data_IF_206830206031
#
_entry.id   IF_206830206031
#
_cell.length_a   1.000
_cell.length_b   1.000
_cell.length_c   1.000
_cell.angle_alpha   90.00
_cell.angle_beta   90.00
_cell.angle_gamma   90.00
#
_symmetry.space_group_name_H-M   'P 1'
#
loop_
_entity.id
_entity.type
_entity.pdbx_description
1 polymer ?
#
# COMPACT_ATOMS: atom_id res chain seq x y z
N UNK A 1 8.55 -21.75 -7.45
CA UNK A 1 6.96 -21.50 -6.84
C UNK A 1 7.31 -20.42 -5.60
N UNK A 2 6.87 -19.45 -6.12
CA UNK A 2 6.78 -18.67 -4.89
C UNK A 2 6.30 -19.19 -3.48
N UNK A 3 7.01 -18.95 -2.66
CA UNK A 3 7.04 -19.14 -1.22
C UNK A 3 5.98 -18.65 -0.20
N UNK A 4 4.90 -18.45 0.17
CA UNK A 4 4.39 -17.82 0.40
C UNK A 4 3.26 -18.38 1.64
N UNK A 5 3.32 -18.20 2.75
CA UNK A 5 2.34 -18.96 3.90
C UNK A 5 1.10 -18.23 3.38
N UNK A 6 0.02 -19.34 3.44
CA UNK A 6 -1.84 -18.96 2.85
C UNK A 6 -1.94 -18.37 4.06
N UNK A 7 -1.46 -18.36 4.96
CA UNK A 7 -2.30 -17.90 6.29
C UNK A 7 -1.64 -16.52 6.56
N UNK A 8 -0.99 -15.49 5.63
CA UNK A 8 -1.09 -14.06 5.84
C UNK A 8 -1.83 -13.22 4.92
N UNK A 9 -2.62 -14.03 4.20
CA UNK A 9 -4.04 -13.52 3.50
C UNK A 9 -5.40 -13.34 4.28
N UNK A 10 -5.18 -12.76 5.34
CA UNK A 10 -6.58 -12.67 6.09
C UNK A 10 -7.70 -12.26 5.25
N UNK A 11 -8.90 -11.73 6.48
CA UNK A 11 -10.36 -11.33 5.54
C UNK A 11 -10.04 -10.03 5.46
N UNK A 12 -9.21 -8.90 5.18
CA UNK A 12 -9.39 -7.79 5.23
C UNK A 12 -7.76 -7.17 4.53
N UNK A 13 -6.88 -7.73 4.96
CA UNK A 13 -5.17 -6.89 4.28
C UNK A 13 -4.36 -8.74 4.48
N UNK A 14 -3.45 -8.19 4.05
CA UNK A 14 -1.78 -9.67 4.46
C UNK A 14 -1.46 -9.23 5.46
N UNK A 15 -1.17 -10.20 6.47
CA UNK A 15 -0.07 -9.33 7.50
C UNK A 15 0.44 -10.79 8.35
N UNK A 16 1.81 -10.75 8.83
CA UNK A 16 2.73 -11.51 9.53
C UNK A 16 3.74 -11.00 9.77
N UNK A 17 4.80 -12.21 10.62
CA UNK A 17 5.81 -11.92 11.35
C UNK A 17 6.72 -11.44 9.71
N UNK A 18 7.22 -9.77 10.42
CA UNK A 18 8.73 -9.69 9.15
C UNK A 18 9.87 -11.08 8.97
N UNK A 19 10.12 -10.77 7.86
CA UNK A 19 11.57 -11.80 7.69
C UNK A 19 11.21 -13.00 7.96
N UNK A 20 10.11 -13.39 7.83
CA UNK A 20 9.41 -15.03 8.23
C UNK A 20 8.43 -15.36 7.69
N UNK A 21 7.45 -14.38 7.08
CA UNK A 21 6.33 -14.57 6.63
C UNK A 21 5.74 -13.30 5.73
N UNK A 22 6.13 -12.38 6.20
CA UNK A 22 6.30 -10.99 5.14
C UNK A 22 7.96 -11.18 4.67
N UNK A 23 8.65 -11.38 3.39
CA UNK A 23 9.57 -11.41 3.27
C UNK A 23 9.35 -10.39 1.93
N UNK A 24 11.12 -9.77 1.79
CA UNK A 24 11.04 -9.19 0.26
C UNK A 24 11.01 -10.22 -1.32
N UNK A 25 10.57 -11.58 -0.92
CA UNK A 25 10.17 -12.70 -1.81
C UNK A 25 8.59 -12.41 -1.84
N UNK A 26 8.21 -12.26 -0.81
CA UNK A 26 6.38 -12.48 -0.78
C UNK A 26 5.94 -10.75 -1.26
N UNK A 27 6.59 -9.73 -0.69
CA UNK A 27 6.41 -8.67 -1.10
C UNK A 27 6.66 -8.23 -2.78
N UNK A 28 7.73 -8.78 -2.89
CA UNK A 28 8.11 -9.07 -4.99
C UNK A 28 6.41 -9.42 -5.65
N UNK A 29 6.24 -10.39 -5.02
CA UNK A 29 5.18 -11.97 -5.64
C UNK A 29 3.73 -11.01 -5.85
N UNK A 30 3.67 -10.24 -4.25
CA UNK A 30 2.69 -9.64 -4.14
C UNK A 30 2.52 -8.54 -5.01
N UNK A 31 2.83 -7.58 -5.01
CA UNK A 31 3.32 -6.18 -5.89
C UNK A 31 2.94 -6.58 -7.69
N UNK A 32 3.50 -7.50 -7.91
CA UNK A 32 3.79 -8.31 -9.39
C UNK A 32 2.25 -8.71 -9.72
N UNK A 33 1.49 -9.57 -8.63
CA UNK A 33 -0.09 -10.66 -8.69
C UNK A 33 -0.76 -9.16 -8.42
N UNK A 34 -0.89 -7.85 -7.92
CA UNK A 34 -2.02 -6.78 -7.71
C UNK A 34 -1.77 -5.75 -8.58
N UNK A 35 -0.08 -5.91 -9.04
CA UNK A 35 -0.23 -5.04 -10.78
C UNK A 35 -1.15 -5.50 -11.73
N UNK A 36 -0.81 -6.87 -11.73
CA UNK A 36 -1.26 -8.12 -13.03
C UNK A 36 -3.40 -7.64 -12.83
N UNK A 37 -3.28 -7.92 -11.47
CA UNK A 37 -4.85 -7.75 -11.11
C UNK A 37 -5.55 -6.19 -11.44
N UNK A 38 -4.33 -5.04 -10.94
CA UNK A 38 -4.89 -3.70 -11.99
C UNK A 38 -4.79 -3.40 -13.09
N UNK A 39 -3.99 -3.84 -14.08
CA UNK A 39 -4.18 -4.23 -14.97
C UNK A 39 -5.22 -4.52 -15.67
N UNK A 40 -5.88 -5.87 -15.33
CA UNK A 40 -6.55 -6.95 -15.68
C UNK A 40 -8.04 -6.08 -15.29
N UNK A 41 -8.26 -5.70 -14.13
CA UNK A 41 -9.67 -4.89 -13.54
C UNK A 41 -9.87 -3.80 -14.65
N UNK A 42 -8.72 -2.86 -15.00
CA UNK A 42 -9.29 -1.94 -15.91
C UNK A 42 -8.67 -1.97 -17.30
N UNK A 43 -8.35 -2.77 -17.89
CA UNK A 43 -8.04 -3.02 -19.26
C UNK A 43 -6.83 -1.66 -19.53
N UNK A 44 -6.00 -1.89 -19.20
CA UNK A 44 -4.50 -0.46 -18.53
C UNK A 44 -3.45 -0.98 -19.02
N UNK A 45 -2.45 -0.62 -19.66
CA UNK A 45 -1.42 -1.23 -19.94
C UNK A 45 -0.76 -0.86 -18.59
N UNK A 46 -0.66 0.46 -18.38
CA UNK A 46 0.08 0.90 -17.02
C UNK A 46 -0.84 1.96 -16.20
N UNK A 47 -1.63 0.82 -15.43
CA UNK A 47 -1.88 1.73 -14.04
C UNK A 47 -1.09 2.19 -13.81
N UNK A 48 -1.62 3.44 -12.80
CA UNK A 48 -1.01 4.23 -11.58
C UNK A 48 -1.20 3.75 -10.33
N UNK A 49 -0.09 3.19 -9.49
CA UNK A 49 -0.42 2.83 -8.27
C UNK A 49 0.63 3.74 -7.00
N UNK A 50 -0.35 3.90 -6.47
CA UNK A 50 0.51 4.75 -5.09
C UNK A 50 0.69 3.55 -3.55
N UNK A 51 2.67 3.73 -3.74
CA UNK A 51 2.54 2.91 -2.82
C UNK A 51 3.50 3.69 -1.84
N UNK A 52 2.68 3.49 -0.26
CA UNK A 52 2.92 4.13 0.87
C UNK A 52 3.44 3.21 2.01
N UNK A 53 4.26 3.76 3.23
CA UNK A 53 4.53 2.66 4.33
C UNK A 53 4.42 3.56 5.43
N UNK A 54 4.21 2.60 6.57
CA UNK A 54 4.29 3.44 7.58
C UNK A 54 5.62 3.28 8.49
N UNK A 55 6.13 3.74 9.75
CA UNK A 55 7.22 3.65 10.49
C UNK A 55 8.08 2.49 10.66
N UNK A 56 8.01 1.18 10.63
CA UNK A 56 8.52 0.46 10.72
C UNK A 56 10.07 0.08 9.97
N UNK A 57 10.79 -0.36 10.70
CA UNK A 57 12.20 -0.35 10.55
C UNK A 57 12.33 -1.50 9.07
N UNK A 58 11.04 -2.45 9.09
CA UNK A 58 11.43 -3.88 7.77
C UNK A 58 10.76 -2.73 6.67
N UNK A 59 9.81 -1.89 6.90
CA UNK A 59 9.18 -1.02 5.97
C UNK A 59 9.96 -0.88 4.63
N UNK A 60 11.46 -0.31 4.24
CA UNK A 60 12.00 0.38 3.14
C UNK A 60 12.00 -1.00 2.35
N UNK A 61 12.49 -1.62 2.97
CA UNK A 61 13.05 -3.11 1.92
C UNK A 61 11.61 -3.97 1.50
N UNK A 62 10.50 -3.82 2.24
CA UNK A 62 9.23 -4.54 2.13
C UNK A 62 8.54 -3.11 0.73
N UNK A 63 8.74 -2.30 0.97
CA UNK A 63 8.17 -0.80 -0.31
C UNK A 63 9.30 -1.25 -1.27
N UNK A 64 10.45 -1.18 -1.66
CA UNK A 64 11.42 -1.72 -2.25
C UNK A 64 10.94 -2.76 -3.54
N UNK A 65 10.99 -4.26 -2.58
CA UNK A 65 10.96 -5.32 -3.09
C UNK A 65 8.83 -5.28 -3.82
N UNK A 66 8.01 -4.05 -3.23
CA UNK A 66 6.11 -4.30 -3.78
C UNK A 66 6.30 -3.14 -5.22
N UNK A 67 7.34 -2.40 -5.18
CA UNK A 67 7.55 -1.49 -6.09
C UNK A 67 8.31 -2.38 -7.17
N UNK A 68 8.96 -2.84 -7.22
CA UNK A 68 9.66 -3.89 -8.00
C UNK A 68 8.61 -4.62 -8.67
N UNK A 69 7.83 -5.23 -8.31
CA UNK A 69 7.03 -5.94 -8.32
C UNK A 69 5.87 -5.51 -9.01
N UNK A 70 5.76 -4.11 -9.08
CA UNK A 70 4.28 -3.54 -9.70
C UNK A 70 5.24 -2.90 -11.14
N UNK A 71 6.47 -2.57 -10.68
CA UNK A 71 6.98 -2.09 -12.15
C UNK A 71 7.27 -2.95 -12.66
N UNK A 72 7.72 -4.61 -12.54
CA UNK A 72 7.70 -5.20 -13.68
C UNK A 72 6.57 -6.32 -13.80
N UNK A 73 4.99 -5.59 -13.42
CA UNK A 73 3.95 -5.97 -14.26
C UNK A 73 3.55 -5.21 -14.85
N UNK A 74 4.22 -4.17 -15.29
CA UNK A 74 3.62 -3.02 -15.71
C UNK A 74 3.33 -1.35 -15.28
N UNK A 75 3.29 -1.55 -14.19
CA UNK A 75 2.52 -0.50 -13.15
C UNK A 75 3.38 1.03 -13.40
N UNK A 76 3.08 1.84 -13.22
CA UNK A 76 3.73 3.14 -13.24
C UNK A 76 3.34 3.12 -11.18
N UNK A 77 4.08 3.42 -10.44
CA UNK A 77 4.14 3.80 -9.74
C UNK A 77 4.52 5.05 -8.77
N UNK A 78 3.72 5.65 -8.22
CA UNK A 78 3.68 6.69 -7.46
C UNK A 78 3.99 6.42 -5.88
N UNK A 79 5.57 6.63 -5.49
CA UNK A 79 5.99 6.50 -4.08
C UNK A 79 5.93 7.96 -3.33
N UNK A 80 4.95 7.50 -2.65
CA UNK A 80 4.24 8.87 -1.30
C UNK A 80 5.10 8.79 0.10
N UNK A 81 6.09 7.73 -0.08
CA UNK A 81 6.93 7.69 1.03
C UNK A 81 6.60 6.92 2.49
N UNK A 82 6.99 7.67 3.75
CA UNK A 82 6.80 7.24 4.75
C UNK A 82 5.00 8.11 4.98
N UNK A 83 3.64 7.61 5.37
CA UNK A 83 2.61 7.94 5.77
C UNK A 83 1.81 7.44 6.38
N UNK A 84 0.91 7.63 7.19
CA UNK A 84 -0.41 6.89 7.40
C UNK A 84 -1.04 6.99 6.27
N UNK A 85 -2.04 5.78 6.40
CA UNK A 85 -2.92 5.14 5.36
C UNK A 85 -3.95 5.75 4.79
N UNK A 86 -4.64 7.02 5.45
CA UNK A 86 -5.50 7.72 5.34
C UNK A 86 -4.96 8.67 3.92
N UNK A 87 -3.33 9.14 4.15
CA UNK A 87 -2.87 10.03 2.92
C UNK A 87 -2.43 8.83 1.83
N UNK A 88 -2.50 7.81 1.50
CA UNK A 88 -2.44 6.69 0.53
C UNK A 88 -3.85 6.70 -0.03
N UNK A 89 -5.06 6.43 0.71
CA UNK A 89 -6.42 6.39 0.10
C UNK A 89 -6.77 8.14 -0.64
N UNK A 90 -6.41 9.21 0.21
CA UNK A 90 -6.63 10.33 -0.01
C UNK A 90 -5.45 10.66 -1.37
N UNK A 91 -4.34 9.78 -1.59
CA UNK A 91 -4.03 9.84 -2.96
C UNK A 91 -4.34 9.94 -4.15
N UNK A 92 -5.24 8.27 -3.91
CA UNK A 92 -6.22 7.24 -4.93
C UNK A 92 -7.10 8.12 -5.22
N UNK A 93 -8.28 8.46 -4.42
CA UNK A 93 -9.03 9.90 -4.90
C UNK A 93 -8.67 10.58 -5.18
N UNK A 94 -8.13 11.62 -4.91
CA UNK A 94 -7.17 13.23 -4.77
C UNK A 94 -6.95 12.89 -6.52
N UNK A 95 -6.76 11.98 -6.84
CA UNK A 95 -5.46 12.16 -8.30
C UNK A 95 -6.13 10.99 -9.53
N UNK A 96 -7.14 10.42 -8.81
CA UNK A 96 -7.90 9.60 -9.91
C UNK A 96 -7.07 8.36 -10.17
N UNK A 97 -5.83 7.81 -9.53
CA UNK A 97 -5.25 7.00 -9.60
C UNK A 97 -5.73 5.39 -9.34
N UNK A 98 -5.31 4.63 -10.41
CA UNK A 98 -5.75 3.07 -10.24
C UNK A 98 -5.88 2.20 -9.21
N UNK A 99 -5.22 2.60 -7.92
CA UNK A 99 -4.81 1.67 -6.75
C UNK A 99 -3.90 2.31 -5.91
N UNK A 100 -3.71 1.88 -4.84
CA UNK A 100 -2.62 1.93 -4.17
C UNK A 100 -2.29 0.81 -2.90
N UNK A 101 -1.13 0.71 -2.74
CA UNK A 101 -0.64 -0.04 -1.62
C UNK A 101 0.25 0.58 0.06
N UNK A 102 -0.38 -0.02 0.93
CA UNK A 102 0.01 1.02 1.90
C UNK A 102 0.60 -0.68 2.59
N UNK A 103 2.42 -0.08 2.76
CA UNK A 103 2.96 -1.26 4.01
C UNK A 103 2.53 -0.94 5.07
N UNK A 104 1.95 -1.78 6.52
CA UNK A 104 1.60 -1.87 7.41
C UNK A 104 1.18 -2.65 8.23
N UNK A 105 1.09 -3.16 9.21
CA UNK A 105 0.86 -3.74 10.41
C UNK A 105 0.06 -3.05 11.35
N UNK A 106 -0.72 -1.97 11.21
CA UNK A 106 -1.41 -1.24 12.15
C UNK A 106 -0.90 -1.17 13.34
N UNK A 107 -1.71 -1.31 14.31
CA UNK A 107 -1.33 -1.85 15.74
C UNK A 107 -0.73 -3.06 16.20
N UNK A 108 -0.22 -3.77 15.52
CA UNK A 108 0.47 -5.43 15.74
C UNK A 108 1.67 -4.99 16.27
N UNK A 109 2.31 -5.90 16.97
CA UNK A 109 3.50 -5.72 17.83
C UNK A 109 4.84 -5.44 16.19
N UNK A 110 5.72 -4.63 17.20
CA UNK A 110 6.86 -4.62 16.11
C UNK A 110 7.49 -5.35 15.43
N UNK A 111 7.14 -6.68 15.89
CA UNK A 111 7.94 -7.68 14.90
C UNK A 111 6.88 -8.44 14.04
N UNK A 112 5.90 -7.78 13.59
CA UNK A 112 4.92 -8.44 12.49
C UNK A 112 4.80 -6.97 11.41
N UNK A 113 4.90 -7.35 9.83
CA UNK A 113 4.03 -6.38 9.05
C UNK A 113 3.24 -6.89 7.99
N UNK A 114 2.75 -6.04 7.41
CA UNK A 114 1.46 -6.37 6.85
C UNK A 114 1.50 -5.50 4.83
N UNK A 115 0.54 -5.92 4.24
CA UNK A 115 0.24 -4.61 2.78
C UNK A 115 -1.62 -4.76 3.36
N UNK A 116 -1.90 -3.42 3.22
CA UNK A 116 -2.65 -3.25 2.54
C UNK A 116 -2.86 -2.65 0.99
N UNK A 117 -4.07 -3.06 0.21
CA UNK A 117 -4.61 -2.96 -0.55
C UNK A 117 -5.86 -2.38 -1.34
N UNK A 118 -5.66 -1.79 -2.32
CA UNK A 118 -6.59 -0.58 -2.37
C UNK A 118 -6.62 -0.61 -4.12
N UNK A 119 -7.92 -0.62 -4.36
CA UNK A 119 -8.27 0.25 -5.97
C UNK A 119 -8.98 1.34 -6.28
N UNK A 120 -9.37 1.60 -7.53
CA UNK A 120 -9.96 2.83 -7.70
C UNK A 120 -10.94 3.27 -6.54
N UNK A 121 -11.07 4.54 -6.30
CA UNK A 121 -11.74 5.56 -5.63
C UNK A 121 -10.86 4.93 -4.34
N UNK A 122 -10.19 4.23 -3.63
CA UNK A 122 -9.50 3.71 -2.13
C UNK A 122 -10.66 2.34 -2.18
N UNK A 123 -11.20 1.69 -2.78
CA UNK A 123 -12.27 0.76 -2.60
C UNK A 123 -10.98 -0.45 -2.05
N UNK A 124 -11.11 -1.02 -0.92
CA UNK A 124 -10.67 -1.77 0.01
C UNK A 124 -10.30 -3.40 -1.21
N UNK A 125 -9.44 -3.69 -1.47
CA UNK A 125 -9.31 -4.78 -2.51
C UNK A 125 -9.35 -6.19 -1.06
N UNK A 126 -10.05 -7.09 -0.26
CA UNK A 126 -9.92 -7.16 0.79
C UNK A 126 -11.03 -8.81 0.43
N UNK A 127 -11.33 -9.64 1.00
CA UNK A 127 -12.01 -11.17 1.55
C UNK A 127 -11.46 -12.10 0.28
N UNK A 128 -12.71 -12.46 -0.46
CA UNK A 128 -12.55 -13.50 -1.71
C UNK A 128 -11.50 -12.93 -2.57
N UNK A 129 -11.25 -11.31 -3.03
CA UNK A 129 -10.53 -11.00 -3.86
C UNK A 129 -8.91 -11.12 -3.76
N UNK A 130 -8.50 -11.14 -2.11
CA UNK A 130 -6.95 -11.46 -1.32
C UNK A 130 -6.79 -12.89 -1.42
N UNK A 131 -7.72 -13.76 -1.62
CA UNK A 131 -7.88 -15.46 -2.32
C UNK A 131 -7.53 -15.79 -3.75
N UNK A 132 -8.07 -14.72 -4.52
CA UNK A 132 -7.77 -14.42 -5.59
C UNK A 132 -6.27 -14.36 -6.36
N UNK A 133 -5.93 -13.37 -5.20
CA UNK A 133 -4.55 -12.69 -5.50
C UNK A 133 -3.38 -13.72 -5.19
N UNK A 134 -3.85 -14.70 -3.83
CA UNK A 134 -3.14 -15.55 -3.50
C UNK A 134 -2.81 -16.86 -4.66
N UNK A 135 -4.13 -16.88 -5.35
CA UNK A 135 -4.14 -18.04 -6.20
C UNK A 135 -3.68 -17.47 -7.35
N UNK A 136 -3.75 -16.61 -7.51
CA UNK A 136 -2.43 -15.48 -8.72
C UNK A 136 -0.90 -16.36 -8.86
N UNK A 137 -0.89 -15.88 -7.73
CA UNK A 137 0.68 -16.05 -7.26
C UNK A 137 1.16 -17.73 -7.14
N UNK A 138 0.15 -18.09 -6.75
CA UNK A 138 0.76 -19.79 -6.58
C UNK A 138 0.37 -20.34 -7.78
N UNK A 139 -0.39 -19.86 -8.62
CA UNK A 139 -0.55 -20.28 -10.38
C UNK A 139 0.79 -19.81 -10.77
N UNK A 140 1.50 -18.66 -10.40
CA UNK A 140 2.32 -17.72 -11.61
C UNK A 140 1.81 -16.88 -12.42
N UNK A 141 0.17 -16.72 -12.73
CA UNK A 141 -0.40 -16.33 -13.58
C UNK A 141 -0.32 -14.54 -13.28
N UNK A 142 0.61 -14.03 -13.70
CA UNK A 142 1.08 -12.51 -13.49
C UNK A 142 1.36 -12.14 -14.75
N UNK A 143 1.24 -10.93 -14.78
CA UNK A 143 1.62 -10.52 -16.33
C UNK A 143 3.03 -9.86 -16.09
N UNK A 144 3.88 -9.25 -17.15
CA UNK A 144 5.12 -9.24 -17.53
C UNK A 144 5.21 -7.40 -17.99
N UNK A 145 6.11 -6.62 -17.38
CA UNK A 145 5.85 -5.42 -18.16
C UNK A 145 6.94 -4.61 -17.51
N UNK A 146 7.28 -3.09 -18.46
CA UNK A 146 7.89 -2.56 -17.51
C UNK A 146 6.82 -1.19 -17.18
N UNK A 147 7.61 -0.88 -16.31
CA UNK A 147 7.19 0.78 -15.53
C UNK A 147 7.83 1.53 -15.14
N UNK A 148 6.93 2.46 -14.83
CA UNK A 148 7.93 3.52 -13.66
C UNK A 148 7.60 3.80 -12.69
N UNK A 149 8.92 4.48 -12.11
CA UNK A 149 8.48 5.05 -10.43
C UNK A 149 8.77 6.43 -10.62
N UNK A 150 8.28 7.10 -9.37
CA UNK A 150 8.34 8.53 -9.53
C UNK A 150 7.70 8.75 -7.86
N UNK A 151 8.87 9.78 -7.39
CA UNK A 151 8.57 10.39 -5.70
C UNK A 151 7.31 11.39 -5.75
N UNK A 152 6.38 11.60 -5.13
CA UNK A 152 5.45 12.24 -5.27
C UNK A 152 4.97 13.13 -4.03
N UNK A 153 4.93 14.42 -3.50
CA UNK A 153 4.26 14.93 -2.05
C UNK A 153 3.09 14.69 -2.24
N UNK A 154 2.63 13.96 -1.62
CA UNK A 154 1.51 13.10 -1.21
C UNK A 154 0.88 14.02 0.01
N UNK A 155 1.64 14.39 1.31
CA UNK A 155 1.54 15.44 2.41
C UNK A 155 0.86 16.48 2.24
N UNK A 156 0.94 17.60 1.48
CA UNK A 156 0.88 18.69 1.63
C UNK A 156 -0.43 18.93 0.80
N UNK A 157 -0.25 18.30 -0.24
CA UNK A 157 -2.08 18.02 -0.92
C UNK A 157 -3.40 17.64 0.12
N UNK A 158 -2.98 16.25 0.94
CA UNK A 158 -4.10 15.65 2.39
C UNK A 158 -4.08 16.79 3.39
N UNK A 159 -3.18 17.71 4.08
CA UNK A 159 -3.04 18.48 4.71
C UNK A 159 -3.81 19.70 4.58
N UNK A 160 -3.30 20.50 2.92
CA UNK A 160 -4.76 21.00 2.56
C UNK A 160 -5.72 21.15 2.43
N UNK A 161 -6.42 19.83 2.12
CA UNK A 161 -7.58 19.54 2.28
C UNK A 161 -8.13 19.25 3.57
N UNK A 162 -7.61 18.81 4.65
CA UNK A 162 -7.93 18.53 5.57
C UNK A 162 -8.54 20.01 6.77
N UNK A 163 -7.59 21.27 6.62
CA UNK A 163 -7.23 22.23 7.00
C UNK A 163 -8.63 22.94 6.00
N UNK A 164 -8.49 23.02 4.84
CA UNK A 164 -10.42 23.43 4.26
C UNK A 164 -11.58 22.90 4.74
N UNK A 165 -11.53 21.74 5.34
CA UNK A 165 -12.72 20.69 5.91
C UNK A 165 -13.23 21.19 7.21
N UNK A 166 -12.31 22.06 7.78
CA UNK A 166 -12.40 22.18 9.15
C UNK A 166 -11.83 23.62 9.75
N UNK A 167 -12.20 24.91 9.12
CA UNK A 167 -11.73 26.38 8.88
C UNK A 167 -12.00 26.33 10.63
N UNK A 168 -10.82 27.15 11.43
CA UNK A 168 -10.90 27.62 12.39
C UNK A 168 -11.46 26.49 13.59
N UNK A 169 -10.88 25.17 13.42
CA UNK A 169 -11.11 24.01 14.53
C UNK A 169 -9.75 24.34 15.51
N UNK A 170 -10.07 24.65 16.74
CA UNK A 170 -9.41 24.62 18.17
C UNK A 170 -8.87 25.78 18.21
N UNK A 171 -9.52 26.81 17.95
CA UNK A 171 -9.42 28.19 18.71
C UNK A 171 -9.36 27.90 20.13
N UNK A 172 -8.54 28.71 20.74
CA UNK A 172 -8.64 28.67 22.46
C UNK A 172 -8.35 27.10 22.82
N UNK A 173 -8.31 26.36 22.09
CA UNK A 173 -8.29 24.60 22.83
C UNK A 173 -6.14 24.61 23.66
N UNK A 174 -6.34 23.88 24.47
CA UNK A 174 -5.02 23.32 24.71
C UNK A 174 -5.34 21.34 24.55
N UNK A 175 -4.55 20.88 23.27
CA UNK A 175 -4.53 19.80 23.00
C UNK A 175 -3.55 18.89 23.17
N UNK A 176 -3.17 17.75 23.68
CA UNK A 176 -2.48 16.71 23.65
C UNK A 176 -2.32 15.59 22.71
N UNK A 177 -1.00 15.71 22.04
CA UNK A 177 -1.31 14.40 20.70
C UNK A 177 -0.15 13.44 21.39
N UNK A 178 -0.27 12.66 21.33
CA UNK A 178 0.05 11.33 21.52
C UNK A 178 0.38 10.15 20.16
N UNK A 179 1.38 10.36 20.08
CA UNK A 179 1.76 9.69 18.65
C UNK A 179 1.83 8.12 18.18
N UNK A 180 1.94 7.44 19.70
CA UNK A 180 2.43 6.18 19.97
C UNK A 180 3.47 5.62 19.25
N UNK A 181 4.52 6.75 19.46
CA UNK A 181 6.13 6.24 18.26
C UNK A 181 5.22 5.77 16.81
N UNK A 182 4.01 6.29 16.24
CA UNK A 182 3.59 5.95 14.97
C UNK A 182 3.89 6.67 13.72
N UNK A 183 3.50 6.60 12.52
CA UNK A 183 3.31 7.31 11.83
C UNK A 183 2.74 8.33 11.28
N UNK A 184 1.67 8.13 12.89
CA UNK A 184 1.17 10.20 12.58
C UNK A 184 1.28 10.81 13.18
N UNK A 185 3.18 10.45 14.37
CA UNK A 185 3.76 11.74 14.35
C UNK A 185 4.84 12.03 13.59
N UNK A 186 5.56 12.89 14.11
CA UNK A 186 6.33 13.72 13.31
C UNK A 186 8.03 12.74 13.23
#
# INVERSE_FOLDING_TARGET
MPNLDPLIFRAYDIRGKADTQITEEACLWIGKAFGSTVRDLYQKEHPVIAVGRDARTHGPKFQDAVIQGLVSSGCHVRVIGQTPSPVNYFTICNEGIDGGVQITASHNPKEDNGIKLQVRNADAYSGGSLQKLYKKIVQEDVLTGEGMVEEIDAVTPYLNHVCALFPDIGDGMNIVIDSGNGVAGP
#
